data_IF_705414649503
#
_entry.id   IF_705414649503
#
_cell.length_a   1.000
_cell.length_b   1.000
_cell.length_c   1.000
_cell.angle_alpha   90.00
_cell.angle_beta   90.00
_cell.angle_gamma   90.00
#
_symmetry.space_group_name_H-M   'P 1'
#
loop_
_entity.id
_entity.type
_entity.pdbx_description
1 polymer ?
#
# COMPACT_ATOMS: atom_id res chain seq x y z
N UNK A 1 -12.64 -22.63 -23.95
CA UNK A 1 -11.52 -21.25 -24.91
C UNK A 1 -10.56 -21.25 -23.63
N UNK A 2 -9.27 -22.00 -23.83
CA UNK A 2 -7.83 -20.93 -23.56
C UNK A 2 -7.81 -19.34 -23.87
N UNK A 3 -7.49 -18.31 -23.07
CA UNK A 3 -7.15 -17.25 -23.33
C UNK A 3 -5.95 -16.99 -24.25
N UNK A 4 -5.21 -16.55 -25.07
CA UNK A 4 -4.07 -15.99 -25.64
C UNK A 4 -3.42 -15.42 -24.11
N UNK A 5 -1.95 -15.16 -24.05
CA UNK A 5 -1.32 -15.02 -23.19
C UNK A 5 -1.21 -13.24 -22.95
N UNK A 6 -1.20 -12.62 -24.07
CA UNK A 6 -2.10 -11.04 -24.51
C UNK A 6 -3.47 -11.24 -23.46
N UNK A 7 -4.47 -12.18 -23.84
CA UNK A 7 -6.17 -12.19 -23.14
C UNK A 7 -5.63 -12.05 -21.46
N UNK A 8 -5.33 -13.38 -21.36
CA UNK A 8 -5.03 -13.74 -19.95
C UNK A 8 -3.85 -11.97 -19.42
N UNK A 9 -3.00 -11.47 -19.83
CA UNK A 9 -2.81 -10.14 -19.20
C UNK A 9 -3.78 -9.44 -18.72
N UNK A 10 -4.48 -8.72 -19.70
CA UNK A 10 -5.36 -7.96 -19.89
C UNK A 10 -6.64 -8.56 -18.91
N UNK A 11 -6.88 -9.62 -19.04
CA UNK A 11 -7.92 -9.86 -17.98
C UNK A 11 -7.07 -10.43 -16.55
N UNK A 12 -6.22 -10.28 -16.36
CA UNK A 12 -5.83 -10.04 -14.81
C UNK A 12 -5.71 -8.81 -14.30
N UNK A 13 -5.34 -7.55 -15.08
CA UNK A 13 -5.28 -6.40 -15.04
C UNK A 13 -6.79 -5.68 -14.84
N UNK A 14 -7.77 -6.38 -15.66
CA UNK A 14 -8.97 -5.64 -15.43
C UNK A 14 -9.91 -6.14 -14.18
N UNK A 15 -9.55 -7.58 -13.31
CA UNK A 15 -9.14 -8.40 -12.28
C UNK A 15 -8.55 -7.25 -11.29
N UNK A 16 -7.64 -7.11 -11.17
CA UNK A 16 -7.40 -6.47 -10.31
C UNK A 16 -7.77 -4.93 -10.03
N UNK A 17 -7.44 -4.48 -11.38
CA UNK A 17 -8.67 -3.30 -10.72
C UNK A 17 -9.81 -3.18 -10.23
N UNK A 18 -10.73 -4.30 -10.98
CA UNK A 18 -11.93 -4.03 -10.21
C UNK A 18 -12.21 -4.80 -8.64
N UNK A 19 -11.32 -5.23 -8.42
CA UNK A 19 -10.90 -6.31 -7.25
C UNK A 19 -10.75 -4.94 -6.18
N UNK A 20 -9.99 -4.62 -6.76
CA UNK A 20 -9.40 -2.90 -5.67
C UNK A 20 -10.65 -2.08 -5.73
N UNK A 21 -11.30 -1.71 -7.00
CA UNK A 21 -12.65 -1.14 -6.78
C UNK A 21 -13.34 -1.47 -5.67
N UNK A 22 -13.70 -2.80 -5.54
CA UNK A 22 -14.35 -3.48 -4.59
C UNK A 22 -13.82 -3.30 -3.16
N UNK A 23 -12.82 -3.55 -3.16
CA UNK A 23 -11.90 -3.20 -1.73
C UNK A 23 -11.96 -1.96 -1.37
N UNK A 24 -12.06 -0.93 -2.16
CA UNK A 24 -12.66 0.68 -1.48
C UNK A 24 -14.12 1.15 -1.48
N UNK A 25 -14.85 0.79 -2.06
CA UNK A 25 -16.36 0.75 -2.26
C UNK A 25 -17.15 -0.13 -1.17
N UNK A 26 -16.73 -1.67 -1.80
CA UNK A 26 -17.78 -2.32 -0.48
C UNK A 26 -17.12 -3.03 0.79
N UNK A 27 -15.66 -3.26 0.53
CA UNK A 27 -14.99 -3.82 1.79
C UNK A 27 -14.69 -5.39 0.76
N UNK A 28 -13.68 -6.29 1.41
CA UNK A 28 -13.58 -7.50 1.35
C UNK A 28 -15.43 -8.75 1.23
N UNK A 29 -15.28 -8.30 2.33
CA UNK A 29 -16.94 -9.31 2.92
C UNK A 29 -17.97 -9.26 1.95
N UNK A 30 -18.28 -8.25 1.46
CA UNK A 30 -18.92 -7.76 0.79
C UNK A 30 -19.16 -8.18 -0.58
N UNK A 31 -18.24 -8.55 -0.75
CA UNK A 31 -17.27 -8.57 -2.64
C UNK A 31 -17.48 -10.28 -2.64
N UNK A 32 -18.23 -10.27 -3.44
CA UNK A 32 -18.31 -12.24 -4.37
C UNK A 32 -17.12 -12.21 -5.33
N UNK A 33 -16.57 -13.07 -6.07
CA UNK A 33 -16.14 -13.47 -7.05
C UNK A 33 -17.09 -13.38 -8.16
N UNK A 34 -18.63 -13.97 -8.27
CA UNK A 34 -19.08 -13.64 -8.96
C UNK A 34 -19.62 -12.00 -9.67
N UNK A 35 -19.34 -11.13 -8.51
CA UNK A 35 -19.64 -9.81 -8.74
C UNK A 35 -18.54 -9.45 -9.60
N UNK A 36 -17.28 -9.59 -9.45
CA UNK A 36 -15.90 -9.39 -9.87
C UNK A 36 -15.60 -9.98 -11.13
N UNK A 37 -16.36 -11.49 -11.69
CA UNK A 37 -16.28 -11.99 -12.83
C UNK A 37 -17.23 -11.63 -13.73
N UNK A 38 -18.16 -10.99 -13.01
CA UNK A 38 -19.55 -10.03 -13.85
C UNK A 38 -19.17 -9.38 -14.35
N UNK A 39 -18.57 -8.33 -13.86
CA UNK A 39 -17.58 -6.96 -14.08
C UNK A 39 -16.88 -7.04 -15.06
N UNK A 40 -15.96 -7.78 -15.39
CA UNK A 40 -15.19 -8.14 -16.29
C UNK A 40 -15.17 -8.87 -17.36
N UNK A 41 -16.67 -9.65 -17.25
CA UNK A 41 -16.90 -10.43 -18.61
C UNK A 41 -16.65 -11.48 -18.43
N UNK A 42 -15.99 -12.33 -17.64
CA UNK A 42 -15.49 -13.69 -17.31
C UNK A 42 -16.47 -14.64 -16.96
N UNK A 43 -16.63 -15.82 -16.94
CA UNK A 43 -16.94 -16.96 -16.71
C UNK A 43 -16.51 -17.20 -14.93
N UNK A 44 -17.27 -17.61 -13.73
CA UNK A 44 -17.10 -17.68 -12.86
C UNK A 44 -15.38 -19.04 -12.42
N UNK A 45 -15.40 -19.85 -13.09
CA UNK A 45 -14.58 -20.70 -13.36
C UNK A 45 -13.07 -20.19 -14.04
N UNK A 46 -13.10 -19.04 -14.77
CA UNK A 46 -11.78 -18.32 -15.74
C UNK A 46 -10.95 -17.92 -14.23
N UNK A 47 -12.29 -17.13 -13.32
CA UNK A 47 -11.26 -16.80 -12.27
C UNK A 47 -10.33 -17.53 -11.42
N UNK A 48 -10.57 -18.66 -11.29
CA UNK A 48 -9.63 -19.42 -10.38
C UNK A 48 -8.46 -20.20 -11.66
N UNK A 49 -7.98 -19.36 -12.47
CA UNK A 49 -6.97 -19.38 -13.20
C UNK A 49 -6.23 -18.39 -12.87
N UNK A 50 -6.53 -17.80 -12.33
CA UNK A 50 -6.10 -15.72 -11.89
C UNK A 50 -5.56 -15.73 -10.51
N UNK A 51 -6.55 -16.85 -9.66
CA UNK A 51 -6.41 -16.61 -7.87
C UNK A 51 -6.91 -17.77 -7.58
N UNK A 52 -6.28 -18.15 -6.94
CA UNK A 52 -6.69 -19.77 -6.37
C UNK A 52 -8.05 -18.94 -5.30
N UNK A 53 -7.77 -18.05 -4.63
CA UNK A 53 -9.25 -17.79 -3.88
C UNK A 53 -9.57 -15.97 -3.94
N UNK A 54 -10.59 -15.61 -3.48
CA UNK A 54 -10.81 -14.07 -3.08
C UNK A 54 -9.71 -13.63 -2.49
N UNK A 55 -9.72 -14.26 -1.21
CA UNK A 55 -8.65 -13.65 -0.66
C UNK A 55 -7.33 -13.54 -1.31
N UNK A 56 -7.19 -13.89 -2.56
CA UNK A 56 -5.68 -14.16 -2.64
C UNK A 56 -5.60 -12.95 -3.78
N UNK A 57 -7.08 -12.81 -4.67
CA UNK A 57 -7.16 -11.38 -5.08
C UNK A 57 -7.12 -10.18 -4.83
N UNK A 58 -7.77 -10.03 -3.35
CA UNK A 58 -7.57 -9.01 -2.44
C UNK A 58 -6.44 -8.91 -1.79
N UNK A 59 -5.15 -9.90 -1.71
CA UNK A 59 -3.70 -9.74 -1.63
C UNK A 59 -2.88 -9.49 -2.51
N UNK A 60 -3.57 -9.69 -4.19
CA UNK A 60 -3.09 -9.01 -4.52
C UNK A 60 -3.27 -7.76 -5.04
N UNK A 61 -4.54 -6.82 -4.58
CA UNK A 61 -4.33 -5.44 -4.32
C UNK A 61 -3.65 -5.30 -3.27
N UNK A 62 -3.24 -5.74 -2.10
CA UNK A 62 -2.70 -4.85 -0.89
C UNK A 62 -0.84 -5.06 -1.60
N UNK A 63 -0.59 -5.78 -2.54
CA UNK A 63 0.77 -5.43 -3.22
C UNK A 63 0.87 -4.88 -3.91
N UNK A 64 -0.33 -4.62 -4.55
CA UNK A 64 0.33 -3.57 -5.19
C UNK A 64 -0.11 -2.08 -4.98
N UNK A 65 -0.65 -2.03 -3.56
CA UNK A 65 -1.09 -0.48 -3.28
C UNK A 65 0.56 -0.62 -2.69
N UNK A 66 1.09 -1.18 -2.09
CA UNK A 66 2.56 -1.50 -1.37
C UNK A 66 3.57 -0.85 -2.71
N UNK A 67 3.36 -1.54 -3.76
CA UNK A 67 4.51 -1.44 -4.40
C UNK A 67 4.47 -0.31 -5.02
N UNK A 68 3.01 0.89 -5.41
CA UNK A 68 3.12 1.73 -5.64
C UNK A 68 3.22 2.89 -5.10
N UNK A 69 3.26 2.65 -3.53
CA UNK A 69 3.51 3.51 -2.32
C UNK A 69 4.94 3.38 -1.82
N UNK A 70 5.56 2.23 -2.55
CA UNK A 70 7.35 2.06 -2.59
C UNK A 70 7.38 3.05 -3.64
N UNK A 71 7.60 3.21 -4.75
CA UNK A 71 7.12 3.86 -6.03
C UNK A 71 6.96 5.54 -5.90
N UNK A 72 6.39 5.93 -5.27
CA UNK A 72 5.94 6.79 -4.80
C UNK A 72 6.69 7.27 -3.66
N UNK A 73 7.15 6.88 -2.77
CA UNK A 73 8.09 7.49 -1.94
C UNK A 73 9.26 7.77 -2.62
N UNK A 74 10.31 6.82 -3.53
CA UNK A 74 11.41 6.57 -4.40
C UNK A 74 11.03 8.12 -5.35
N UNK A 75 10.24 8.37 -6.02
CA UNK A 75 10.01 9.65 -6.91
C UNK A 75 10.36 10.81 -6.22
N UNK A 76 9.96 10.43 -4.76
CA UNK A 76 9.94 11.98 -3.72
C UNK A 76 11.39 11.84 -3.18
N UNK A 77 12.11 10.55 -2.77
CA UNK A 77 13.46 10.98 -2.74
C UNK A 77 14.38 11.61 -3.71
N UNK A 78 14.33 10.62 -4.61
CA UNK A 78 14.76 11.32 -5.99
C UNK A 78 14.86 12.79 -6.45
N UNK A 79 13.18 12.90 -5.94
CA UNK A 79 13.19 14.78 -6.83
C UNK A 79 13.59 15.70 -5.83
N UNK A 80 13.55 15.14 -4.15
CA UNK A 80 13.93 16.23 -3.28
C UNK A 80 15.95 15.87 -2.65
N UNK A 81 16.50 15.18 -3.78
CA UNK A 81 17.62 14.92 -3.56
C UNK A 81 18.97 16.30 -2.89
N UNK A 82 18.54 17.47 -3.20
CA UNK A 82 19.22 18.82 -2.69
C UNK A 82 19.04 19.13 -1.42
N UNK A 83 17.90 18.41 -0.61
CA UNK A 83 17.04 18.92 0.78
C UNK A 83 17.93 18.12 1.85
N UNK A 84 18.17 18.77 3.02
CA UNK A 84 18.85 17.60 4.37
C UNK A 84 18.06 16.43 4.47
N UNK A 85 18.65 15.51 4.99
CA UNK A 85 18.28 14.28 4.99
C UNK A 85 16.49 14.06 5.94
N UNK A 86 16.14 14.88 7.03
CA UNK A 86 15.40 14.71 7.66
C UNK A 86 14.48 15.26 6.64
N UNK A 87 14.24 16.14 5.57
CA UNK A 87 13.19 17.00 5.55
C UNK A 87 13.15 15.85 4.11
N UNK A 88 14.03 15.46 3.34
CA UNK A 88 14.26 14.40 2.32
C UNK A 88 12.98 13.77 2.75
N UNK A 89 13.72 12.78 3.85
CA UNK A 89 12.97 11.84 4.48
C UNK A 89 11.38 12.26 4.53
N UNK A 90 11.11 13.35 5.09
CA UNK A 90 10.01 13.68 5.69
C UNK A 90 8.90 14.01 4.12
N UNK A 91 9.26 14.44 3.13
CA UNK A 91 9.05 14.50 1.88
C UNK A 91 8.05 13.49 1.36
N UNK A 92 9.27 12.82 1.32
CA UNK A 92 8.76 10.98 1.25
C UNK A 92 7.62 10.97 1.83
N UNK A 93 7.77 10.40 2.83
CA UNK A 93 6.30 10.07 4.00
C UNK A 93 4.93 10.96 3.38
N UNK A 94 5.44 12.42 3.55
CA UNK A 94 4.25 13.32 3.34
C UNK A 94 3.65 12.76 1.78
N UNK A 95 4.55 12.42 0.48
CA UNK A 95 4.17 12.33 -0.77
C UNK A 95 2.75 10.61 -0.59
N UNK A 96 3.84 9.81 0.56
CA UNK A 96 3.04 8.52 0.56
C UNK A 96 1.03 8.55 0.85
N UNK A 97 1.43 9.55 2.13
CA UNK A 97 0.30 9.73 3.14
C UNK A 97 -0.62 10.44 2.03
N UNK A 98 -0.22 11.55 1.14
CA UNK A 98 -1.24 12.02 0.08
C UNK A 98 -2.33 11.10 -0.72
N UNK A 99 -0.96 10.31 -1.40
CA UNK A 99 -1.18 9.26 -2.13
C UNK A 99 -2.60 8.36 -2.07
N UNK A 100 -2.40 7.95 -0.34
CA UNK A 100 -3.12 6.97 0.50
C UNK A 100 -4.93 8.06 0.28
N UNK A 101 -4.54 9.17 0.84
CA UNK A 101 -5.75 9.93 1.19
C UNK A 101 -6.52 9.99 -0.02
N UNK A 102 -5.90 10.56 -1.41
CA UNK A 102 -6.54 10.74 -2.66
C UNK A 102 -7.21 9.34 -3.35
N UNK A 103 -6.66 8.38 -3.07
CA UNK A 103 -7.58 7.10 -3.60
C UNK A 103 -8.33 6.66 -2.68
N UNK A 104 -8.37 6.78 -1.51
CA UNK A 104 -9.35 6.02 -0.81
C UNK A 104 -8.74 4.22 -0.33
N UNK A 105 -7.58 4.36 -0.90
CA UNK A 105 -6.96 2.73 -0.34
C UNK A 105 -7.08 2.53 0.95
N UNK A 106 -6.59 3.68 2.06
CA UNK A 106 -7.05 3.44 3.26
C UNK A 106 -7.66 2.88 3.71
N UNK A 107 -9.07 3.08 3.74
CA UNK A 107 -10.30 2.76 4.01
C UNK A 107 -10.16 0.81 3.91
N UNK A 108 -9.30 0.04 2.97
CA UNK A 108 -9.09 -1.35 2.78
C UNK A 108 -7.93 -1.50 3.54
N UNK A 109 -7.25 -0.69 3.79
CA UNK A 109 -6.04 -0.91 4.62
C UNK A 109 -6.49 -1.17 6.41
N UNK A 110 -7.33 -0.31 6.44
CA UNK A 110 -7.93 -0.08 7.95
C UNK A 110 -8.36 -1.05 8.05
N UNK A 111 -9.45 -1.63 7.58
CA UNK A 111 -10.79 -2.52 7.28
C UNK A 111 -10.63 -3.53 7.09
N UNK A 112 -10.08 -3.96 6.29
CA UNK A 112 -9.69 -5.58 5.57
C UNK A 112 -8.31 -6.15 5.83
N UNK A 113 -7.32 -5.27 5.88
CA UNK A 113 -6.01 -5.92 5.12
C UNK A 113 -5.83 -7.04 7.11
N UNK A 114 -6.51 -6.21 8.35
CA UNK A 114 -6.04 -7.15 8.69
C UNK A 114 -6.95 -8.42 8.98
N UNK A 115 -7.84 -8.81 8.57
CA UNK A 115 -8.87 -9.80 8.37
C UNK A 115 -8.25 -10.72 6.96
N UNK A 116 -7.79 -9.98 6.05
CA UNK A 116 -7.57 -10.37 4.73
C UNK A 116 -6.23 -11.51 5.32
N UNK A 117 -5.12 -10.76 6.26
CA UNK A 117 -3.93 -11.80 6.75
C UNK A 117 -4.16 -12.51 6.93
N UNK A 118 -5.22 -12.64 8.20
CA UNK A 118 -5.56 -13.83 9.30
C UNK A 118 -5.81 -15.16 8.07
N UNK A 119 -6.70 -14.72 7.16
CA UNK A 119 -7.18 -16.05 6.30
C UNK A 119 -5.87 -15.93 4.87
N UNK A 120 -4.98 -15.78 5.01
CA UNK A 120 -4.20 -16.27 4.59
C UNK A 120 -3.07 -17.40 4.77
N UNK A 121 -2.75 -18.34 3.80
CA UNK A 121 -1.47 -18.78 4.18
C UNK A 121 -0.18 -18.55 5.10
N UNK A 122 0.21 -19.41 6.32
CA UNK A 122 1.16 -18.52 6.36
C UNK A 122 2.67 -18.37 5.85
N UNK A 123 2.79 -19.12 5.09
CA UNK A 123 3.79 -18.87 3.88
C UNK A 123 3.78 -17.27 3.38
N UNK A 124 2.87 -17.17 3.29
CA UNK A 124 2.25 -16.24 2.58
C UNK A 124 2.02 -14.53 3.26
N UNK A 125 1.95 -14.97 4.19
CA UNK A 125 2.08 -13.48 5.86
C UNK A 125 3.31 -13.22 5.49
N UNK A 126 4.22 -14.56 5.86
CA UNK A 126 6.02 -14.51 6.26
C UNK A 126 6.61 -13.96 4.80
N UNK A 127 6.44 -14.17 3.98
CA UNK A 127 6.91 -13.40 3.08
C UNK A 127 6.44 -12.33 2.71
N UNK A 128 5.18 -11.68 2.57
CA UNK A 128 4.45 -10.18 2.64
C UNK A 128 5.60 -9.40 3.88
N UNK A 129 5.49 -9.52 4.80
CA UNK A 129 6.03 -9.06 6.04
C UNK A 129 8.07 -8.55 5.42
N UNK A 130 8.31 -9.68 5.14
CA UNK A 130 9.84 -9.87 4.61
C UNK A 130 9.96 -8.82 3.52
N UNK A 131 9.19 -8.57 2.59
CA UNK A 131 9.08 -8.01 1.40
C UNK A 131 8.78 -6.71 1.72
N UNK A 132 8.09 -6.04 2.83
CA UNK A 132 7.66 -4.90 2.99
C UNK A 132 9.40 -4.50 3.60
N UNK A 133 9.73 -5.00 4.60
CA UNK A 133 11.21 -5.02 5.51
C UNK A 133 11.96 -4.52 4.73
N UNK A 134 12.02 -5.48 4.04
CA UNK A 134 13.23 -5.85 2.65
C UNK A 134 13.10 -4.26 1.83
N UNK A 135 12.30 -3.71 1.66
CA UNK A 135 11.76 -2.76 0.63
C UNK A 135 12.37 -1.68 1.23
N UNK A 136 11.71 -1.40 2.39
CA UNK A 136 12.15 0.03 3.19
C UNK A 136 13.37 0.18 3.33
N UNK A 137 14.35 -1.19 3.82
CA UNK A 137 15.44 -1.20 3.81
C UNK A 137 16.73 -1.01 2.75
N UNK A 138 16.03 -1.08 1.35
CA UNK A 138 16.61 -0.99 -0.13
C UNK A 138 16.36 0.87 -0.09
N UNK A 139 15.20 1.13 0.11
CA UNK A 139 14.86 2.49 -0.07
C UNK A 139 16.32 3.55 0.94
N UNK A 140 16.16 2.76 2.04
CA UNK A 140 17.14 3.43 3.13
C UNK A 140 18.32 3.82 2.67
N UNK A 141 18.86 2.60 2.42
CA UNK A 141 19.82 2.09 1.28
C UNK A 141 20.38 3.02 0.04
N UNK A 142 19.57 3.15 -0.74
CA UNK A 142 19.57 3.50 -2.02
C UNK A 142 20.35 4.73 -1.96
N UNK A 143 19.45 5.61 -1.01
CA UNK A 143 19.10 7.31 -0.52
C UNK A 143 20.10 7.80 0.32
N UNK A 144 20.89 6.41 0.76
CA UNK A 144 22.20 6.87 2.42
C UNK A 144 21.04 7.62 3.58
N UNK A 145 20.03 7.21 4.09
CA UNK A 145 19.12 7.38 4.56
C UNK A 145 19.32 6.80 5.56
N UNK A 146 20.60 7.27 6.74
CA UNK A 146 21.14 6.25 8.15
C UNK A 146 19.77 6.52 9.07
N UNK A 147 19.02 5.95 9.69
CA UNK A 147 18.29 6.67 10.59
C UNK A 147 19.07 6.36 12.11
N UNK A 148 19.17 7.06 12.92
CA UNK A 148 19.98 6.97 14.31
C UNK A 148 19.69 5.93 15.46
N UNK A 149 18.78 5.24 15.44
CA UNK A 149 17.60 4.28 16.16
C UNK A 149 17.64 3.17 15.38
N UNK A 150 18.51 2.93 14.44
CA UNK A 150 18.19 1.79 12.97
C UNK A 150 17.01 1.73 12.33
N UNK A 151 16.98 1.02 11.29
CA UNK A 151 15.85 1.19 10.40
C UNK A 151 14.27 0.22 10.26
N UNK A 152 14.47 -0.57 11.56
CA UNK A 152 13.01 -1.21 12.24
C UNK A 152 12.79 0.56 12.85
N UNK A 153 13.01 0.92 14.04
CA UNK A 153 12.36 1.91 14.64
C UNK A 153 12.03 3.20 13.49
N UNK A 154 12.82 3.29 12.52
CA UNK A 154 12.12 4.24 11.38
C UNK A 154 11.13 3.46 10.72
N UNK A 155 10.78 2.22 10.20
CA UNK A 155 10.05 1.66 9.63
C UNK A 155 8.45 1.94 10.51
N UNK A 156 8.55 1.43 11.35
CA UNK A 156 7.47 1.69 12.85
C UNK A 156 6.50 3.41 12.86
N UNK A 157 7.56 3.71 13.01
CA UNK A 157 7.47 5.67 12.52
C UNK A 157 6.74 5.91 11.89
N UNK A 158 7.10 5.59 10.41
CA UNK A 158 6.57 5.43 9.24
C UNK A 158 5.33 4.67 9.24
N UNK A 159 5.21 3.68 9.49
CA UNK A 159 4.24 2.99 9.45
C UNK A 159 2.75 4.02 10.53
N UNK A 160 3.43 4.37 11.59
CA UNK A 160 2.66 4.97 13.05
C UNK A 160 1.99 6.48 12.10
N UNK A 161 3.24 6.81 11.29
CA UNK A 161 2.39 7.75 10.73
C UNK A 161 1.51 8.08 9.49
N UNK A 162 1.93 6.76 8.38
CA UNK A 162 0.61 6.74 7.66
C UNK A 162 -1.00 6.31 8.40
N UNK A 163 -0.71 5.84 9.31
CA UNK A 163 -2.34 5.05 9.50
C UNK A 163 -2.84 6.56 10.46
N UNK A 164 -2.49 7.70 10.33
CA UNK A 164 -3.01 8.61 10.94
C UNK A 164 -3.53 9.12 9.67
N UNK A 165 -3.62 8.72 8.27
CA UNK A 165 -4.77 9.03 7.31
C UNK A 165 -5.67 8.56 7.45
N UNK A 166 -6.13 7.72 8.26
CA UNK A 166 -7.64 7.15 8.97
C UNK A 166 -8.15 8.10 9.13
N UNK A 167 -7.83 8.89 9.97
CA UNK A 167 -7.86 9.71 10.98
C UNK A 167 -8.43 11.25 10.75
N UNK A 168 -7.81 11.72 9.19
CA UNK A 168 -7.96 12.85 8.67
C UNK A 168 -9.13 13.96 8.72
N UNK A 169 -10.59 12.93 8.52
CA UNK A 169 -12.33 13.68 9.34
C UNK A 169 -11.98 13.90 10.15
N UNK A 170 -11.94 13.18 11.28
CA UNK A 170 -11.37 13.63 12.94
C UNK A 170 -11.18 14.95 13.19
N UNK A 171 -9.65 15.06 12.71
CA UNK A 171 -9.12 16.33 12.77
C UNK A 171 -9.22 17.60 12.09
N UNK A 172 -10.09 17.25 11.08
CA UNK A 172 -11.11 18.27 10.34
C UNK A 172 -9.64 19.13 9.30
N UNK A 173 -10.17 20.31 8.92
CA UNK A 173 -9.10 21.25 8.62
C UNK A 173 -8.06 21.57 8.80
N UNK A 174 -7.50 21.11 10.10
CA UNK A 174 -6.62 21.56 10.54
C UNK A 174 -5.33 19.80 10.07
N UNK A 175 -5.75 18.57 9.33
CA UNK A 175 -5.20 17.78 9.30
C UNK A 175 -3.97 17.72 8.23
N UNK A 176 -3.55 18.62 7.38
CA UNK A 176 -2.33 18.69 6.70
C UNK A 176 -1.05 19.21 7.58
N UNK A 177 -1.82 20.34 8.31
CA UNK A 177 -0.69 21.04 9.28
C UNK A 177 -0.27 20.18 10.70
N UNK A 178 -1.23 19.45 11.33
CA UNK A 178 -0.60 18.28 11.75
C UNK A 178 -0.04 17.39 11.46
N UNK A 179 -0.38 16.63 10.19
CA UNK A 179 0.54 15.89 9.73
C UNK A 179 1.99 16.20 8.89
N UNK A 180 1.94 17.33 8.69
CA UNK A 180 3.30 17.88 8.43
C UNK A 180 3.97 18.02 10.07
N UNK A 181 3.61 18.53 11.21
CA UNK A 181 4.68 18.64 11.87
C UNK A 181 4.71 17.46 12.83
N UNK A 182 3.66 16.53 12.76
CA UNK A 182 4.15 15.07 13.03
C UNK A 182 5.21 14.42 11.88
N UNK A 183 5.17 14.44 11.33
CA UNK A 183 6.30 13.91 10.41
C UNK A 183 7.19 14.71 10.05
N UNK A 184 7.52 15.80 10.49
CA UNK A 184 9.08 16.93 10.06
C UNK A 184 9.87 16.67 11.31
N UNK A 185 8.71 16.47 12.83
CA UNK A 185 9.11 16.52 13.77
C UNK A 185 9.52 14.97 14.17
N UNK A 186 9.02 13.64 13.52
CA UNK A 186 9.58 12.71 13.79
C UNK A 186 10.79 12.25 12.99
N UNK A 187 10.31 12.80 11.29
CA UNK A 187 11.90 12.56 10.85
C UNK A 187 12.97 13.42 11.08
N UNK A 188 13.19 14.41 11.70
CA UNK A 188 14.27 15.00 12.44
C UNK A 188 14.58 14.12 13.58
N UNK A 189 14.21 13.50 14.47
CA UNK A 189 14.16 12.73 15.60
C UNK A 189 14.81 11.51 14.98
N UNK A 190 14.42 10.92 14.15
CA UNK A 190 14.81 9.51 12.96
C UNK A 190 16.18 9.94 12.68
N UNK A 191 16.55 11.03 11.88
CA UNK A 191 17.36 11.39 10.76
C UNK A 191 18.99 12.20 11.14
N UNK A 192 18.45 13.00 12.37
CA UNK A 192 19.53 14.79 12.80
C UNK A 192 19.82 14.39 14.42
#
# INVERSE_FOLDING_TARGET
MAFTDYEAEQLHKALLKETRHCAVTLGMKKTSVDQLTKAVGIAKGSFYKFYESKEMAFFAVLKSIHSELYGVADQALRRNGGLPTSERAAEAVLAVCRRLSDTGDMAFIEHDAKLLLQRLPEGVKKEHYHDDETHIRQLLEKYDLMPRRGASLAAATVRGLILTVSHKEQIGELYPQVLGALVYGACRELFE
#
